data_IF_069252537593
#
_entry.id   IF_069252537593
#
_cell.length_a   1.000
_cell.length_b   1.000
_cell.length_c   1.000
_cell.angle_alpha   90.00
_cell.angle_beta   90.00
_cell.angle_gamma   90.00
#
_symmetry.space_group_name_H-M   'P 1'
#
loop_
_entity.id
_entity.type
_entity.pdbx_description
1 polymer ?
#
# COMPACT_ATOMS: atom_id res chain seq x y z
N UNK A 1 -63.99 -42.05 5.70
CA UNK A 1 -63.49 -40.90 7.10
C UNK A 1 -61.92 -41.57 6.91
N UNK A 2 -61.43 -40.59 6.55
CA UNK A 2 -59.29 -40.50 7.22
C UNK A 2 -58.80 -41.19 7.12
N UNK A 3 -56.94 -41.64 6.45
CA UNK A 3 -56.65 -40.75 5.92
C UNK A 3 -55.62 -41.71 4.89
N UNK A 4 -55.00 -40.64 3.57
CA UNK A 4 -53.88 -41.14 2.91
C UNK A 4 -52.66 -40.96 3.96
N UNK A 5 -51.65 -41.53 3.88
CA UNK A 5 -50.57 -41.31 3.46
C UNK A 5 -49.63 -42.05 2.73
N UNK A 6 -48.93 -42.26 2.11
CA UNK A 6 -47.85 -43.22 1.27
C UNK A 6 -46.45 -42.03 1.51
N UNK A 7 -45.98 -42.74 2.58
CA UNK A 7 -44.48 -41.91 2.76
C UNK A 7 -44.07 -42.24 1.99
N UNK A 8 -43.67 -41.20 0.81
CA UNK A 8 -42.25 -41.34 0.12
C UNK A 8 -41.05 -40.82 1.03
N UNK A 9 -39.95 -41.67 0.92
CA UNK A 9 -38.84 -41.34 1.72
C UNK A 9 -37.59 -41.75 0.45
N UNK A 10 -37.56 -40.02 -0.04
CA UNK A 10 -36.68 -40.01 -1.55
C UNK A 10 -35.38 -39.35 -0.61
N UNK A 11 -34.76 -40.38 -0.61
CA UNK A 11 -33.09 -39.83 0.50
C UNK A 11 -32.56 -39.21 -0.64
N UNK A 12 -32.55 -37.78 -0.27
CA UNK A 12 -31.92 -36.67 -0.93
C UNK A 12 -30.75 -36.30 -0.34
N UNK A 13 -29.40 -37.47 -0.56
CA UNK A 13 -28.19 -37.10 -0.13
C UNK A 13 -27.50 -35.74 -0.90
N UNK A 14 -28.03 -34.25 -0.40
CA UNK A 14 -26.75 -33.36 -1.00
C UNK A 14 -25.07 -33.68 -0.35
N UNK A 15 -24.61 -33.38 -1.56
CA UNK A 15 -23.02 -33.83 -1.33
C UNK A 15 -22.72 -32.69 -2.02
N UNK A 16 -22.81 -31.97 -0.21
CA UNK A 16 -21.67 -30.55 -1.13
C UNK A 16 -20.22 -30.70 -0.84
N UNK A 17 -20.32 -31.10 -1.83
CA UNK A 17 -18.71 -30.83 -2.27
C UNK A 17 -18.17 -29.14 -2.43
N UNK A 18 -17.73 -29.45 -0.89
CA UNK A 18 -16.73 -28.52 -0.69
C UNK A 18 -15.78 -28.08 -1.67
N UNK A 19 -15.86 -27.47 -2.80
CA UNK A 19 -14.75 -26.84 -3.37
C UNK A 19 -14.14 -26.17 -2.55
N UNK A 20 -12.95 -26.31 -2.14
CA UNK A 20 -12.22 -25.62 -1.78
C UNK A 20 -11.76 -24.16 -2.99
N UNK A 21 -12.16 -23.43 -2.22
CA UNK A 21 -12.19 -22.10 -3.71
C UNK A 21 -10.63 -21.93 -3.02
N UNK A 22 -9.64 -22.12 -3.85
CA UNK A 22 -8.20 -21.25 -3.96
C UNK A 22 -8.89 -19.72 -3.91
N UNK A 23 -8.83 -19.53 -3.00
CA UNK A 23 -8.33 -18.11 -2.88
C UNK A 23 -7.12 -17.54 -3.36
N UNK A 24 -6.84 -17.18 -4.20
CA UNK A 24 -5.63 -16.62 -4.71
C UNK A 24 -5.52 -15.15 -4.65
N UNK A 25 -5.19 -14.45 -3.21
CA UNK A 25 -4.78 -13.52 -3.24
C UNK A 25 -3.92 -13.05 -4.22
N UNK A 26 -3.59 -11.74 -4.72
CA UNK A 26 -2.89 -11.64 -5.48
C UNK A 26 -2.52 -10.40 -4.86
N UNK A 27 -1.14 -10.18 -3.99
CA UNK A 27 -0.80 -9.15 -4.00
C UNK A 27 -0.18 -8.19 -4.59
N UNK A 28 -0.29 -7.12 -5.21
CA UNK A 28 0.67 -6.32 -6.26
C UNK A 28 1.11 -5.44 -5.54
N UNK A 29 2.60 -5.50 -5.60
CA UNK A 29 3.72 -4.37 -5.38
C UNK A 29 3.56 -3.32 -6.65
N UNK A 30 3.09 -1.94 -5.72
CA UNK A 30 2.75 -0.81 -6.77
C UNK A 30 4.17 -0.09 -6.80
N UNK A 31 5.21 0.17 -5.73
CA UNK A 31 5.72 0.57 -5.06
C UNK A 31 6.51 0.51 -3.71
N UNK A 32 8.22 -0.02 -4.23
CA UNK A 32 8.98 -0.36 -2.89
C UNK A 32 10.23 0.46 -3.14
N UNK A 33 9.84 1.27 -2.02
CA UNK A 33 11.50 1.67 -1.96
C UNK A 33 12.82 1.02 -0.55
N UNK A 34 12.40 0.77 0.01
CA UNK A 34 12.50 -0.20 1.15
C UNK A 34 11.86 -1.46 2.16
N UNK A 35 12.14 -2.30 3.41
CA UNK A 35 11.31 -3.02 3.53
C UNK A 35 9.64 -1.78 4.44
N UNK A 36 10.59 -0.99 5.01
CA UNK A 36 9.37 0.15 5.29
C UNK A 36 8.62 1.15 4.98
N UNK A 37 9.05 1.29 3.59
CA UNK A 37 8.53 2.19 2.74
C UNK A 37 8.41 1.72 1.77
N UNK A 38 6.66 1.59 1.36
CA UNK A 38 6.04 0.85 0.22
C UNK A 38 4.48 1.16 0.01
N UNK A 39 4.52 0.55 -1.35
CA UNK A 39 2.59 0.97 -1.73
C UNK A 39 2.59 -0.33 -2.53
N UNK A 40 1.66 -1.04 -1.64
CA UNK A 40 1.29 -2.84 -2.29
C UNK A 40 -0.78 -2.53 -1.78
N UNK A 41 -1.42 -3.42 -2.09
CA UNK A 41 -2.60 -3.96 -2.45
C UNK A 41 -2.46 -5.11 -2.79
N UNK A 42 -3.86 -6.02 -2.18
CA UNK A 42 -3.73 -7.13 -2.79
C UNK A 42 -5.41 -7.01 -2.85
N UNK A 43 -5.72 -7.57 -4.27
CA UNK A 43 -7.21 -8.37 -4.81
C UNK A 43 -7.19 -9.68 -5.10
N UNK A 44 -8.30 -10.14 -4.53
CA UNK A 44 -8.55 -11.48 -4.44
C UNK A 44 -9.45 -12.21 -6.08
N UNK A 45 -8.71 -13.06 -6.53
CA UNK A 45 -8.95 -13.08 -7.90
C UNK A 45 -10.27 -14.17 -8.22
N UNK A 46 -11.71 -13.66 -7.69
CA UNK A 46 -12.77 -14.51 -7.71
C UNK A 46 -13.83 -13.56 -8.08
N UNK A 47 -14.81 -14.38 -9.01
CA UNK A 47 -15.96 -13.64 -9.37
C UNK A 47 -16.87 -12.72 -8.49
N UNK A 48 -16.55 -12.99 -7.29
CA UNK A 48 -17.08 -12.67 -6.33
C UNK A 48 -16.34 -11.46 -5.26
N UNK A 49 -15.41 -11.44 -5.37
CA UNK A 49 -14.56 -10.22 -4.54
C UNK A 49 -14.74 -8.89 -5.47
N UNK A 50 -15.23 -7.71 -4.66
CA UNK A 50 -15.31 -6.38 -4.79
C UNK A 50 -14.47 -5.98 -3.65
N UNK A 51 -13.13 -6.15 -2.76
CA UNK A 51 -12.05 -5.66 -2.67
C UNK A 51 -11.11 -5.55 -2.51
N UNK A 52 -10.35 -4.30 -2.97
CA UNK A 52 -8.96 -3.55 -2.46
C UNK A 52 -8.30 -3.67 -1.71
N UNK A 53 -7.07 -4.73 -0.91
CA UNK A 53 -6.84 -4.45 0.06
C UNK A 53 -5.63 -3.58 0.01
N UNK A 54 -6.15 -1.99 0.41
CA UNK A 54 -4.39 -1.24 0.29
C UNK A 54 -3.60 -1.08 1.49
N UNK A 55 -2.14 -1.70 1.40
CA UNK A 55 -1.39 -1.29 2.67
C UNK A 55 -0.28 -0.19 2.03
N UNK A 56 -0.05 0.80 2.76
CA UNK A 56 0.55 1.91 2.58
C UNK A 56 1.26 2.11 3.98
N UNK A 57 2.73 1.97 3.37
CA UNK A 57 3.68 2.15 4.99
C UNK A 57 5.02 3.09 4.14
N UNK A 58 5.69 3.87 5.51
CA UNK A 58 6.01 5.17 5.37
C UNK A 58 7.30 4.57 6.39
N UNK A 59 8.45 5.38 6.64
CA UNK A 59 9.46 5.72 7.44
C UNK A 59 10.02 6.38 7.02
N UNK A 60 10.26 7.79 7.96
CA UNK A 60 11.31 8.96 7.37
C UNK A 60 12.27 8.76 7.05
N UNK A 61 12.81 7.88 8.60
CA UNK A 61 14.27 7.78 8.53
C UNK A 61 14.83 6.85 7.48
N UNK A 62 14.09 6.58 6.03
CA UNK A 62 14.63 5.80 5.48
C UNK A 62 15.61 6.70 4.25
N UNK A 63 16.49 6.00 3.75
CA UNK A 63 17.52 7.03 2.87
C UNK A 63 17.25 6.64 1.48
N UNK A 64 16.26 7.05 0.37
CA UNK A 64 16.29 6.65 -1.02
C UNK A 64 17.42 7.41 -1.51
N UNK A 65 18.21 7.16 -3.09
CA UNK A 65 18.75 7.83 -3.82
C UNK A 65 18.06 8.13 -4.69
N UNK A 66 18.01 9.40 -5.46
CA UNK A 66 17.27 9.62 -6.45
C UNK A 66 18.41 9.89 -7.27
N UNK A 67 19.11 9.68 -8.48
CA UNK A 67 20.28 10.08 -9.10
C UNK A 67 21.25 10.22 -8.21
N UNK A 68 21.76 11.68 -8.21
CA UNK A 68 22.97 11.90 -6.81
C UNK A 68 22.72 12.46 -5.91
N UNK A 69 20.91 12.76 -5.72
CA UNK A 69 20.21 13.25 -4.22
C UNK A 69 20.08 12.03 -3.44
N UNK A 70 20.38 12.57 -2.42
CA UNK A 70 19.94 12.01 -1.35
C UNK A 70 18.65 12.46 -0.55
N UNK A 71 17.45 11.30 -0.43
CA UNK A 71 16.30 11.66 -0.14
C UNK A 71 15.39 11.11 1.22
N UNK A 72 14.81 11.60 1.37
CA UNK A 72 13.92 10.89 2.51
C UNK A 72 12.14 10.72 2.44
N UNK A 73 11.21 9.78 2.25
CA UNK A 73 9.88 9.85 2.09
C UNK A 73 9.32 10.47 2.67
N UNK A 74 8.44 11.24 2.54
CA UNK A 74 7.20 12.96 3.28
C UNK A 74 6.36 11.92 3.25
N UNK A 75 5.50 12.06 1.93
CA UNK A 75 4.10 11.20 1.74
C UNK A 75 4.58 9.89 0.88
N UNK A 76 3.30 9.08 1.12
CA UNK A 76 2.88 7.80 0.10
C UNK A 76 1.64 7.95 -0.14
N UNK A 77 0.97 7.49 -1.18
CA UNK A 77 -0.02 7.29 -1.65
C UNK A 77 -0.43 6.27 -2.44
N UNK A 78 -1.60 5.39 -2.43
CA UNK A 78 -2.38 4.92 -3.84
C UNK A 78 -3.73 5.95 -4.47
N UNK A 79 -3.71 5.62 -5.11
CA UNK A 79 -5.23 6.63 -5.87
C UNK A 79 -5.70 5.28 -6.79
N UNK A 80 -7.03 4.69 -6.38
CA UNK A 80 -7.80 3.88 -6.90
C UNK A 80 -8.94 4.54 -7.82
N UNK A 81 -9.18 4.45 -9.18
CA UNK A 81 -10.11 4.64 -9.62
C UNK A 81 -11.10 3.34 -10.10
N UNK A 82 -12.59 3.57 -9.50
CA UNK A 82 -13.38 2.50 -9.21
C UNK A 82 -14.65 3.06 -10.01
N UNK A 83 -14.23 3.07 -11.50
CA UNK A 83 -14.96 3.36 -13.06
C UNK A 83 -15.95 4.85 -12.28
N UNK A 84 -14.64 5.93 -12.46
CA UNK A 84 -14.68 7.07 -12.05
C UNK A 84 -15.43 7.50 -10.77
N UNK A 85 -15.00 6.65 -10.05
CA UNK A 85 -14.85 6.91 -8.18
C UNK A 85 -13.98 7.28 -7.67
N UNK A 86 -12.65 8.42 -7.49
CA UNK A 86 -11.69 7.90 -7.11
C UNK A 86 -11.80 7.73 -5.45
N UNK A 87 -10.92 6.75 -5.49
CA UNK A 87 -10.50 6.98 -3.47
C UNK A 87 -8.88 7.12 -3.35
N UNK A 88 -8.28 7.78 -2.00
CA UNK A 88 -7.07 8.46 -1.84
C UNK A 88 -6.93 7.43 -0.39
N UNK A 89 -5.77 6.46 -0.74
CA UNK A 89 -5.17 5.93 0.85
C UNK A 89 -3.55 6.36 0.74
N UNK A 90 -3.50 7.13 2.10
CA UNK A 90 -2.44 8.17 1.93
C UNK A 90 -1.83 7.95 3.43
N UNK A 91 -0.61 7.97 3.22
CA UNK A 91 0.34 7.85 4.90
C UNK A 91 1.23 9.05 4.71
N UNK A 92 1.55 9.69 5.85
CA UNK A 92 3.09 10.79 6.02
C UNK A 92 4.26 9.96 7.06
N UNK A 93 5.34 10.69 6.71
CA UNK A 93 5.74 10.52 8.04
C UNK A 93 6.20 11.74 8.88
N UNK A 94 6.78 12.13 9.81
CA UNK A 94 6.85 13.05 10.76
C UNK A 94 8.03 13.71 10.07
N UNK A 95 9.19 13.55 9.35
CA UNK A 95 10.14 13.89 9.27
C UNK A 95 11.53 13.27 9.06
N UNK A 96 12.53 13.72 8.75
CA UNK A 96 13.74 12.82 7.44
C UNK A 96 13.88 12.27 9.00
N UNK A 97 14.12 11.97 10.34
CA UNK A 97 14.63 11.45 11.30
C UNK A 97 13.87 10.43 12.06
N UNK A 98 12.03 10.44 11.16
CA UNK A 98 11.61 9.74 11.88
C UNK A 98 11.51 7.81 11.94
N UNK A 99 12.23 7.05 13.01
CA UNK A 99 12.04 5.99 12.83
C UNK A 99 10.86 5.20 12.73
N UNK A 100 9.73 5.39 13.05
CA UNK A 100 8.66 5.19 13.56
C UNK A 100 8.11 4.72 11.99
N UNK A 101 7.96 3.25 11.52
CA UNK A 101 7.20 2.87 10.46
C UNK A 101 5.83 3.21 10.95
N UNK A 102 5.36 4.37 10.11
CA UNK A 102 3.75 4.46 9.88
C UNK A 102 3.20 3.35 8.51
N UNK A 103 2.13 3.09 9.06
CA UNK A 103 1.00 2.48 8.12
C UNK A 103 -0.39 2.44 7.93
N UNK A 104 -1.16 2.42 7.20
CA UNK A 104 -2.59 2.97 6.68
C UNK A 104 -2.90 1.77 5.79
N UNK A 105 -3.95 0.96 6.37
CA UNK A 105 -4.57 -0.52 5.51
C UNK A 105 -5.93 0.37 5.59
N UNK A 106 -6.79 0.31 4.48
CA UNK A 106 -8.18 0.46 3.71
C UNK A 106 -8.42 -1.09 3.00
N UNK A 107 -9.86 -0.65 2.90
CA UNK A 107 -10.23 -1.37 2.11
C UNK A 107 -11.04 -0.47 0.74
N UNK A 108 -11.01 -0.63 -0.51
CA UNK A 108 -11.53 0.02 -1.32
C UNK A 108 -12.60 -1.16 -1.73
N UNK A 109 -14.09 -0.49 -1.74
CA UNK A 109 -14.82 -1.39 -2.52
C UNK A 109 -14.74 -1.08 -4.59
N UNK A 110 -14.72 -2.45 -4.87
CA UNK A 110 -15.00 -2.49 -6.22
C UNK A 110 -16.16 -2.64 -6.66
N UNK A 111 -16.68 -2.11 -7.57
CA UNK A 111 -18.08 -1.98 -8.73
C UNK A 111 -17.84 -3.16 -8.87
N UNK A 112 -19.17 -4.09 -9.43
CA UNK A 112 -19.31 -5.61 -9.58
C UNK A 112 -19.82 -4.83 -11.02
N UNK A 113 -18.68 -6.31 -11.10
CA UNK A 113 -17.89 -5.90 -12.99
C UNK A 113 -19.30 -6.29 -14.08
N UNK A 114 -20.13 -5.96 -14.43
CA UNK A 114 -20.75 -5.86 -15.72
C UNK A 114 -20.37 -5.01 -16.26
N UNK A 115 -19.35 -4.13 -16.48
CA UNK A 115 -18.80 -3.23 -17.47
C UNK A 115 -17.46 -3.66 -17.95
N UNK A 116 -17.14 -3.13 -18.61
CA UNK A 116 -15.99 -3.18 -19.51
C UNK A 116 -14.52 -2.21 -18.99
N UNK A 117 -14.91 -1.27 -17.73
CA UNK A 117 -14.44 -0.33 -17.11
C UNK A 117 -13.77 -1.39 -15.99
N UNK A 118 -12.16 -1.54 -15.95
CA UNK A 118 -12.05 -2.31 -14.58
C UNK A 118 -10.87 -1.00 -13.33
N UNK A 119 -11.62 -1.46 -12.55
CA UNK A 119 -11.06 -0.63 -11.75
C UNK A 119 -9.57 -0.60 -11.66
N UNK A 120 -8.70 0.77 -11.73
CA UNK A 120 -7.45 0.94 -11.52
C UNK A 120 -6.53 1.48 -10.28
N UNK A 121 -5.42 1.03 -10.18
CA UNK A 121 -4.54 1.58 -8.99
C UNK A 121 -3.78 1.81 -9.03
N UNK A 122 -3.21 3.13 -8.91
CA UNK A 122 -1.68 3.60 -9.02
C UNK A 122 -1.11 4.64 -7.92
N UNK A 123 0.16 4.56 -7.62
CA UNK A 123 0.75 5.02 -6.65
C UNK A 123 2.01 6.67 -6.93
N UNK A 124 2.10 7.26 -5.70
CA UNK A 124 2.63 8.54 -6.15
C UNK A 124 3.39 8.85 -4.72
N UNK A 125 4.46 9.12 -4.64
CA UNK A 125 5.09 9.44 -3.40
C UNK A 125 5.68 11.30 -3.71
N UNK A 126 6.20 11.57 -2.14
CA UNK A 126 6.61 13.15 -1.92
C UNK A 126 7.73 12.53 -1.61
N UNK A 127 9.12 12.92 -1.81
CA UNK A 127 10.45 12.70 -1.44
C UNK A 127 11.19 13.87 -0.95
N UNK A 128 11.79 14.31 -0.19
CA UNK A 128 12.14 15.63 0.10
C UNK A 128 13.96 15.19 0.61
N UNK A 129 14.60 16.26 0.17
CA UNK A 129 15.90 16.39 0.32
C UNK A 129 15.98 16.26 1.40
N UNK A 130 17.23 15.49 2.11
CA UNK A 130 18.28 15.63 3.14
C UNK A 130 18.95 16.43 3.07
N UNK A 131 18.49 18.09 3.68
CA UNK A 131 19.87 19.24 3.81
C UNK A 131 20.67 18.42 4.21
N UNK A 132 21.94 18.75 2.88
CA UNK A 132 23.28 18.33 3.38
C UNK A 132 23.99 19.76 3.78
N UNK A 133 24.17 19.84 5.53
CA UNK A 133 24.77 20.83 6.55
C UNK A 133 26.40 21.14 5.70
N UNK A 134 26.36 21.91 4.70
CA UNK A 134 27.38 22.18 4.06
C UNK A 134 28.56 22.96 5.72
N UNK A 135 29.00 22.34 5.95
CA UNK A 135 30.33 22.56 7.06
C UNK A 135 31.16 23.56 5.96
N UNK A 136 31.30 24.71 5.90
CA UNK A 136 31.88 25.52 5.84
C UNK A 136 32.73 25.42 7.05
N UNK A 137 34.65 25.22 6.47
CA UNK A 137 35.52 24.93 7.29
C UNK A 137 36.11 26.36 7.66
N UNK A 138 35.20 27.01 8.88
CA UNK A 138 35.93 28.20 9.55
C UNK A 138 37.45 28.03 9.75
N UNK A 139 38.02 29.24 8.68
CA UNK A 139 39.62 29.62 8.40
C UNK A 139 40.00 29.62 10.14
N UNK A 140 40.86 29.02 10.65
CA UNK A 140 41.53 29.14 11.61
C UNK A 140 42.41 30.92 11.25
N UNK A 141 42.26 31.51 11.78
CA UNK A 141 43.03 32.96 11.43
C UNK A 141 44.72 32.21 12.14
N UNK A 142 45.79 32.20 11.53
CA UNK A 142 46.67 32.09 12.05
C UNK A 142 47.60 33.01 12.72
N UNK A 143 47.65 33.35 14.22
CA UNK A 143 48.18 34.70 14.67
C UNK A 143 49.57 34.87 14.22
N UNK A 144 49.73 35.74 13.19
CA UNK A 144 51.28 36.37 12.79
C UNK A 144 52.61 36.89 13.61
N UNK A 145 53.05 35.60 14.05
CA UNK A 145 54.12 35.70 14.80
C UNK A 145 54.61 37.01 14.93
N UNK A 146 55.10 37.93 15.33
CA UNK A 146 55.59 39.25 14.99
C UNK A 146 56.70 39.05 16.15
N UNK A 147 57.74 38.13 15.29
CA UNK A 147 58.95 38.48 15.96
C UNK A 147 60.05 39.59 16.25
N UNK A 148 60.54 39.83 16.90
CA UNK A 148 61.30 41.34 17.07
C UNK A 148 62.61 41.02 16.31
#
# INVERSE_FOLDING_TARGET
MVKNKLAVAAVFTIAFSLSTIYVNAQVKILKQYTNYTYAKYDHIDNSLDDEYRSDVSIRGADRITTGTTRVYPHKLWITYDVQGEITVVSIFSDGRNDTVQRRNRQVVKDKWNLSFLKTTAKWNSTLLPVEEVIITPTSTEHPQDKGN
#
